data_IF_772506837732
#
_entry.id   IF_772506837732
#
_cell.length_a   1.000
_cell.length_b   1.000
_cell.length_c   1.000
_cell.angle_alpha   90.00
_cell.angle_beta   90.00
_cell.angle_gamma   90.00
#
_symmetry.space_group_name_H-M   'P 1'
#
loop_
_entity.id
_entity.type
_entity.pdbx_description
1 polymer ?
#
# COMPACT_ATOMS: atom_id res chain seq x y z
N UNK A 1 51.64 -13.43 -18.40
CA UNK A 1 50.61 -12.05 -18.44
C UNK A 1 49.09 -11.95 -18.59
N UNK A 2 48.54 -13.11 -19.32
CA UNK A 2 47.51 -12.80 -19.86
C UNK A 2 46.46 -13.52 -18.92
N UNK A 3 46.88 -14.17 -17.68
CA UNK A 3 46.21 -14.54 -16.34
C UNK A 3 46.22 -12.68 -15.74
N UNK A 4 47.07 -12.50 -15.51
CA UNK A 4 46.89 -11.20 -14.43
C UNK A 4 46.35 -9.91 -14.83
N UNK A 5 45.72 -10.02 -16.15
CA UNK A 5 45.17 -9.04 -16.52
C UNK A 5 43.42 -9.93 -16.00
N UNK A 6 43.34 -10.82 -16.56
CA UNK A 6 41.68 -10.89 -16.25
C UNK A 6 41.45 -11.13 -15.19
N UNK A 7 42.00 -11.55 -13.89
CA UNK A 7 41.80 -11.09 -12.80
C UNK A 7 41.32 -9.87 -11.96
N UNK A 8 42.54 -9.01 -12.62
CA UNK A 8 42.51 -7.62 -12.08
C UNK A 8 40.63 -6.51 -12.90
N UNK A 9 40.74 -6.80 -14.23
CA UNK A 9 39.84 -6.68 -14.60
C UNK A 9 38.11 -7.16 -13.89
N UNK A 10 38.02 -8.25 -13.94
CA UNK A 10 37.24 -8.74 -12.80
C UNK A 10 37.14 -8.41 -11.38
N UNK A 11 38.12 -8.23 -10.62
CA UNK A 11 38.00 -7.49 -9.50
C UNK A 11 37.65 -6.07 -9.35
N UNK A 12 38.03 -5.42 -10.32
CA UNK A 12 37.55 -3.99 -10.59
C UNK A 12 35.98 -4.17 -10.79
N UNK A 13 35.43 -5.06 -11.48
CA UNK A 13 33.80 -4.92 -12.28
C UNK A 13 32.97 -5.30 -11.09
N UNK A 14 33.84 -6.24 -10.19
CA UNK A 14 33.13 -6.60 -8.72
C UNK A 14 33.43 -5.07 -7.61
N UNK A 15 34.26 -4.87 -7.82
CA UNK A 15 33.84 -3.61 -6.66
C UNK A 15 33.40 -2.63 -6.81
N UNK A 16 33.56 -2.35 -8.49
CA UNK A 16 32.24 -1.46 -9.06
C UNK A 16 30.87 -1.40 -9.15
N UNK A 17 30.88 -2.93 -8.82
CA UNK A 17 29.16 -3.29 -9.02
C UNK A 17 28.51 -3.02 -7.26
N UNK A 18 29.85 -2.95 -5.83
CA UNK A 18 29.30 -2.91 -4.61
C UNK A 18 29.25 -1.30 -4.70
N UNK A 19 29.26 -0.66 -4.95
CA UNK A 19 29.35 0.92 -5.35
C UNK A 19 28.13 1.49 -5.59
N UNK A 20 27.22 0.61 -6.30
CA UNK A 20 25.74 0.92 -6.92
C UNK A 20 24.92 1.24 -5.78
N UNK A 21 24.90 0.82 -4.95
CA UNK A 21 23.95 0.60 -4.13
C UNK A 21 24.16 1.80 -3.29
N UNK A 22 23.43 3.11 -3.80
CA UNK A 22 22.95 4.01 -3.38
C UNK A 22 21.83 3.87 -2.38
N UNK A 23 22.36 4.29 -0.97
CA UNK A 23 21.40 4.35 0.15
C UNK A 23 20.28 5.44 -0.26
N UNK A 24 18.82 4.22 -0.40
CA UNK A 24 17.48 5.34 -1.27
C UNK A 24 16.60 6.30 -0.61
N UNK A 25 17.15 5.95 0.82
CA UNK A 25 16.56 6.58 1.68
C UNK A 25 16.86 7.76 3.02
N UNK A 26 18.18 7.33 3.16
CA UNK A 26 18.73 8.30 4.19
C UNK A 26 18.63 9.42 3.89
N UNK A 27 18.68 9.99 2.93
CA UNK A 27 19.02 11.60 2.66
C UNK A 27 17.89 12.35 2.35
N UNK A 28 16.40 11.54 2.00
CA UNK A 28 15.30 12.43 1.63
C UNK A 28 14.89 13.44 2.36
N UNK A 29 15.31 14.85 1.93
CA UNK A 29 14.80 16.53 2.54
C UNK A 29 13.18 16.02 2.26
N UNK A 30 12.75 16.76 4.11
CA UNK A 30 11.22 16.93 3.99
C UNK A 30 10.63 17.84 2.96
N UNK A 31 9.39 17.68 2.33
CA UNK A 31 9.01 18.43 1.06
C UNK A 31 9.08 19.95 1.70
N UNK A 32 9.53 20.39 1.13
CA UNK A 32 9.56 21.99 1.57
C UNK A 32 7.93 22.91 0.73
N UNK A 33 7.53 23.35 1.90
CA UNK A 33 5.89 24.49 2.20
C UNK A 33 6.88 25.79 0.92
N UNK A 34 5.87 25.66 -0.83
CA UNK A 34 6.29 26.90 -1.27
C UNK A 34 5.46 27.45 -1.82
N UNK A 35 5.68 28.50 -2.90
CA UNK A 35 4.55 29.60 -3.29
C UNK A 35 3.96 28.99 -4.65
N UNK A 36 2.50 28.21 -4.97
CA UNK A 36 2.54 27.43 -6.30
C UNK A 36 2.73 27.70 -7.70
N UNK A 37 3.35 29.22 -7.72
CA UNK A 37 4.02 29.71 -8.51
C UNK A 37 5.55 28.79 -9.23
N UNK A 38 6.24 28.84 -7.79
CA UNK A 38 7.31 28.53 -8.21
C UNK A 38 7.33 26.46 -8.22
N UNK A 39 6.36 26.20 -8.93
CA UNK A 39 6.30 24.74 -9.15
C UNK A 39 5.31 24.64 -10.17
N UNK A 40 4.88 25.84 -10.97
CA UNK A 40 4.28 25.77 -12.00
C UNK A 40 2.76 25.94 -11.82
N UNK A 41 2.11 26.44 -10.97
CA UNK A 41 1.05 25.73 -10.40
C UNK A 41 -0.04 27.40 -10.02
N UNK A 42 -0.94 27.78 -10.77
CA UNK A 42 -1.67 28.54 -10.46
C UNK A 42 -2.29 28.82 -9.27
N UNK A 43 -2.15 29.64 -8.84
CA UNK A 43 -3.23 30.43 -7.18
C UNK A 43 -4.56 30.18 -6.96
N UNK A 44 -5.28 30.62 -8.40
CA UNK A 44 -6.28 30.69 -8.79
C UNK A 44 -7.13 29.22 -9.12
N UNK A 45 -6.18 28.43 -9.55
CA UNK A 45 -6.62 27.31 -10.00
C UNK A 45 -7.13 26.20 -8.75
N UNK A 46 -5.91 26.65 -7.43
CA UNK A 46 -6.00 25.65 -6.31
C UNK A 46 -6.85 26.16 -5.39
N UNK A 47 -7.22 27.66 -5.43
CA UNK A 47 -8.33 28.16 -4.98
C UNK A 47 -9.48 27.69 -5.01
N UNK A 48 -9.86 26.76 -6.09
CA UNK A 48 -11.22 26.23 -6.68
C UNK A 48 -11.45 24.72 -5.58
N UNK A 49 -9.81 24.55 -4.97
CA UNK A 49 -10.35 23.44 -3.80
C UNK A 49 -10.85 23.68 -2.34
N UNK A 50 -10.42 25.01 -2.45
CA UNK A 50 -10.96 25.69 -1.09
C UNK A 50 -13.10 25.80 -1.37
N UNK A 51 -13.55 26.71 -2.71
CA UNK A 51 -14.50 26.58 -2.65
C UNK A 51 -15.22 24.87 -2.71
N UNK A 52 -14.64 23.84 -3.35
CA UNK A 52 -15.05 22.65 -3.44
C UNK A 52 -15.61 22.26 -1.79
N UNK A 53 -14.32 22.24 -1.14
CA UNK A 53 -14.38 21.87 0.55
C UNK A 53 -15.29 22.20 1.25
N UNK A 54 -15.42 23.48 1.17
CA UNK A 54 -16.03 24.17 1.87
C UNK A 54 -17.35 24.05 1.78
N UNK A 55 -17.91 23.57 0.12
CA UNK A 55 -19.44 23.34 -0.18
C UNK A 55 -19.52 21.99 0.45
N UNK A 56 -18.75 21.00 0.07
CA UNK A 56 -19.11 19.94 0.81
C UNK A 56 -19.22 19.72 2.16
N UNK A 57 -18.18 20.93 3.22
CA UNK A 57 -18.42 20.56 4.88
C UNK A 57 -20.18 21.31 4.85
N UNK A 58 -20.64 22.25 3.93
CA UNK A 58 -21.64 22.82 4.38
C UNK A 58 -22.73 21.97 4.11
N UNK A 59 -22.37 21.54 2.88
CA UNK A 59 -23.69 20.76 2.72
C UNK A 59 -23.91 19.19 2.96
N UNK A 60 -22.80 18.96 4.69
CA UNK A 60 -22.89 17.76 5.22
C UNK A 60 -22.36 16.22 4.41
N UNK A 61 -22.16 16.83 3.14
CA UNK A 61 -21.47 15.62 2.57
C UNK A 61 -20.23 14.69 3.26
N UNK A 62 -19.18 16.03 4.12
CA UNK A 62 -18.52 15.26 5.00
C UNK A 62 -18.22 16.00 6.65
N UNK A 63 -18.24 15.38 7.68
CA UNK A 63 -17.60 16.29 8.54
C UNK A 63 -16.72 17.57 8.31
N UNK A 64 -15.47 16.98 8.04
CA UNK A 64 -14.56 17.96 7.52
C UNK A 64 -13.40 16.82 6.40
N UNK A 65 -12.36 17.38 6.22
CA UNK A 65 -11.46 17.02 5.20
C UNK A 65 -9.99 18.16 5.00
N UNK A 66 -8.92 17.03 5.14
CA UNK A 66 -7.48 18.03 4.82
C UNK A 66 -7.30 17.43 3.00
N UNK A 67 -6.60 18.41 2.67
CA UNK A 67 -6.19 18.63 1.14
C UNK A 67 -4.76 18.69 1.01
N UNK A 68 -4.13 17.96 0.41
CA UNK A 68 -3.12 18.25 -0.19
C UNK A 68 -2.20 18.42 -1.78
N UNK A 69 -1.68 19.53 -1.98
CA UNK A 69 -1.21 19.25 -2.88
C UNK A 69 0.60 19.61 -2.82
N UNK A 70 1.16 18.57 -3.71
CA UNK A 70 2.82 18.58 -3.94
C UNK A 70 3.32 18.24 -5.30
N UNK A 71 4.13 19.24 -5.92
CA UNK A 71 4.57 19.22 -7.12
C UNK A 71 6.06 19.89 -7.03
N UNK A 72 7.17 19.12 -7.67
CA UNK A 72 8.37 18.91 -7.89
C UNK A 72 9.36 19.12 -6.48
N UNK A 73 8.79 18.22 -5.62
CA UNK A 73 9.30 18.37 -4.16
C UNK A 73 8.68 19.46 -3.10
N UNK A 74 8.14 20.02 -3.33
CA UNK A 74 7.30 20.97 -2.82
C UNK A 74 5.69 21.26 -2.25
N UNK A 75 5.71 21.49 -1.38
CA UNK A 75 4.26 21.60 -0.78
C UNK A 75 3.51 23.01 -1.59
N UNK A 76 2.43 22.90 -1.98
CA UNK A 76 2.11 23.98 -3.08
C UNK A 76 1.00 24.30 -2.19
N UNK A 77 0.42 23.16 -2.01
CA UNK A 77 -1.52 23.46 -1.22
C UNK A 77 -1.45 22.61 0.21
N UNK A 78 -1.55 23.23 1.21
CA UNK A 78 -2.27 22.19 2.69
C UNK A 78 -3.36 22.69 3.36
N UNK A 79 -4.39 22.93 3.42
CA UNK A 79 -5.57 22.94 4.11
C UNK A 79 -6.51 21.89 4.99
N UNK A 80 -6.97 22.68 5.86
CA UNK A 80 -7.89 21.50 6.63
C UNK A 80 -8.92 22.80 6.95
N UNK A 81 -9.97 21.75 6.79
CA UNK A 81 -11.67 22.61 6.67
C UNK A 81 -12.92 21.29 7.70
N UNK A 82 -13.63 22.69 8.03
CA UNK A 82 -14.93 21.75 8.89
C UNK A 82 -13.79 20.86 9.79
N UNK A 83 -15.04 20.11 10.91
CA UNK A 83 -14.78 19.31 12.29
C UNK A 83 -14.02 18.20 11.92
N UNK A 84 -13.11 17.68 12.73
CA UNK A 84 -12.72 16.47 13.23
C UNK A 84 -13.44 15.76 14.08
N UNK A 85 -14.54 16.10 14.96
CA UNK A 85 -15.63 15.84 15.80
C UNK A 85 -16.61 16.67 15.63
N UNK A 86 -17.98 16.09 15.02
CA UNK A 86 -19.10 16.65 15.02
C UNK A 86 -19.45 16.68 16.77
N UNK A 87 -19.37 15.79 17.73
CA UNK A 87 -19.59 16.09 18.87
C UNK A 87 -19.09 16.64 19.77
N UNK A 88 -17.89 17.13 19.63
CA UNK A 88 -17.27 18.29 20.55
C UNK A 88 -16.66 19.42 19.94
N UNK A 89 -17.53 19.66 18.47
CA UNK A 89 -16.80 21.03 17.91
C UNK A 89 -15.49 21.29 17.38
N UNK A 90 -14.59 20.20 17.64
CA UNK A 90 -13.14 20.51 17.56
C UNK A 90 -12.81 20.89 15.87
N UNK A 91 -12.76 21.44 15.52
CA UNK A 91 -12.00 22.05 14.29
C UNK A 91 -10.75 20.91 13.65
N UNK A 92 -10.81 20.41 12.50
CA UNK A 92 -9.82 19.95 11.64
C UNK A 92 -8.36 20.70 11.70
N UNK A 93 -7.56 19.96 11.69
CA UNK A 93 -6.24 20.68 11.71
C UNK A 93 -5.48 19.37 10.55
N UNK A 94 -4.22 20.54 9.82
CA UNK A 94 -3.68 19.49 8.98
C UNK A 94 -3.16 18.48 9.19
N UNK A 95 -2.05 18.35 10.78
CA UNK A 95 -1.73 17.60 11.34
C UNK A 95 -2.87 16.60 12.10
N UNK A 96 -3.67 16.37 11.74
CA UNK A 96 -4.68 15.27 12.58
C UNK A 96 -4.23 14.38 11.72
N UNK A 97 -4.53 12.94 12.42
CA UNK A 97 -4.19 11.19 11.85
C UNK A 97 -5.81 10.90 11.41
N UNK A 98 -5.29 10.36 10.17
CA UNK A 98 -6.86 9.49 9.48
C UNK A 98 -6.23 8.12 9.17
N UNK A 99 -7.68 7.82 9.64
CA UNK A 99 -7.31 6.01 9.02
C UNK A 99 -8.08 6.35 7.58
N UNK A 100 -6.53 5.79 6.86
CA UNK A 100 -6.82 5.52 5.81
C UNK A 100 -7.06 4.22 5.01
N UNK A 101 -7.42 3.54 5.43
CA UNK A 101 -7.99 1.98 4.89
C UNK A 101 -7.32 1.69 3.86
N UNK A 102 -7.70 1.19 2.55
CA UNK A 102 -6.81 0.99 1.70
C UNK A 102 -5.88 1.51 1.19
N UNK A 103 -5.24 2.29 1.41
CA UNK A 103 -4.30 3.49 0.70
C UNK A 103 -3.21 2.98 1.60
N UNK A 104 -3.28 2.60 2.53
CA UNK A 104 -2.08 1.32 3.50
C UNK A 104 -1.64 0.51 2.91
N UNK A 105 -2.27 -0.07 1.78
CA UNK A 105 -2.04 -1.35 0.90
C UNK A 105 -0.44 -0.38 -0.67
N UNK A 106 -0.72 1.14 -0.53
CA UNK A 106 0.36 1.36 -1.00
C UNK A 106 1.72 1.46 -0.39
N UNK A 107 1.12 1.96 0.76
CA UNK A 107 2.45 2.33 1.61
C UNK A 107 3.39 0.47 2.07
N UNK A 108 2.62 -0.03 2.64
CA UNK A 108 3.00 -1.67 2.56
C UNK A 108 3.60 -2.19 1.56
N UNK A 109 3.15 -2.02 0.18
CA UNK A 109 3.87 -2.28 -1.16
C UNK A 109 5.16 -1.64 -1.50
N UNK A 110 5.21 -0.35 -1.39
CA UNK A 110 6.12 0.50 -1.12
C UNK A 110 7.36 -0.01 -0.37
N UNK A 111 6.90 -0.13 0.89
CA UNK A 111 7.94 -1.09 1.91
C UNK A 111 8.92 -2.65 1.40
N UNK A 112 7.38 -3.12 0.75
CA UNK A 112 7.82 -4.52 0.08
C UNK A 112 9.07 -4.65 -1.07
N UNK A 113 8.45 -3.44 -1.78
CA UNK A 113 9.47 -2.90 -2.78
C UNK A 113 11.27 -2.76 -2.47
N UNK A 114 10.72 -1.86 -1.26
CA UNK A 114 12.07 -1.44 -0.66
C UNK A 114 13.19 -2.66 -0.36
N UNK A 115 12.27 -3.82 0.96
CA UNK A 115 12.96 -4.71 0.57
C UNK A 115 13.62 -5.80 -0.45
N UNK A 116 12.73 -5.58 -1.69
CA UNK A 116 13.02 -6.21 -3.14
C UNK A 116 14.46 -5.23 -3.59
N UNK A 117 14.47 -4.17 -3.27
CA UNK A 117 15.32 -3.62 -3.75
C UNK A 117 16.49 -4.06 -3.41
N UNK A 118 16.58 -4.17 -2.13
CA UNK A 118 17.70 -4.61 -0.85
C UNK A 118 18.11 -6.36 -1.39
N UNK A 119 17.41 -6.39 -2.30
CA UNK A 119 17.98 -8.32 -2.84
C UNK A 119 17.32 -9.21 -1.59
N UNK A 120 16.61 -8.67 -0.75
CA UNK A 120 16.13 -9.54 0.28
C UNK A 120 15.38 -10.85 -0.37
N UNK A 121 14.57 -10.44 -1.20
CA UNK A 121 13.76 -11.94 -1.78
C UNK A 121 13.38 -11.59 -3.77
N UNK A 122 13.05 -12.42 -4.17
CA UNK A 122 12.68 -12.68 -5.73
C UNK A 122 10.99 -12.32 -5.50
N UNK A 123 9.93 -11.83 -6.41
CA UNK A 123 8.82 -11.19 -6.81
C UNK A 123 7.87 -12.47 -7.03
N UNK A 124 8.81 -13.77 -7.40
CA UNK A 124 8.13 -15.23 -7.64
C UNK A 124 8.56 -16.31 -6.60
N UNK A 125 9.24 -15.54 -5.26
CA UNK A 125 9.73 -16.39 -4.12
C UNK A 125 8.56 -16.87 -3.90
N UNK A 126 7.98 -18.18 -3.39
CA UNK A 126 6.46 -18.29 -2.64
C UNK A 126 6.60 -17.64 -1.12
N UNK A 127 5.20 -17.23 -0.80
CA UNK A 127 5.07 -16.90 0.29
C UNK A 127 5.46 -17.79 1.51
N UNK A 128 5.56 -18.89 1.56
CA UNK A 128 5.51 -20.05 2.16
C UNK A 128 6.88 -20.08 2.60
N UNK A 129 7.92 -19.82 1.72
CA UNK A 129 9.32 -19.50 2.09
C UNK A 129 9.40 -18.28 3.40
N UNK A 130 8.22 -17.36 3.66
CA UNK A 130 8.41 -16.69 4.89
C UNK A 130 7.32 -16.61 5.75
N UNK A 131 6.07 -17.60 5.32
CA UNK A 131 4.78 -17.85 6.13
C UNK A 131 4.93 -19.42 6.14
N UNK A 132 4.78 -20.14 6.52
CA UNK A 132 5.73 -21.56 6.13
C UNK A 132 3.66 -22.49 6.07
N UNK A 133 2.80 -21.72 6.65
CA UNK A 133 1.06 -22.09 6.78
C UNK A 133 0.99 -21.84 5.01
N UNK A 134 1.40 -20.66 4.42
CA UNK A 134 1.14 -21.11 2.69
C UNK A 134 1.95 -22.06 2.15
N UNK A 135 2.15 -23.33 2.91
CA UNK A 135 2.66 -24.24 2.20
C UNK A 135 1.53 -25.18 1.70
N UNK A 136 1.69 -25.69 0.36
CA UNK A 136 0.43 -26.67 -0.61
C UNK A 136 -1.29 -25.89 -0.28
N UNK A 137 -1.18 -24.85 -0.62
CA UNK A 137 -2.43 -23.98 -0.40
C UNK A 137 -3.74 -24.87 -0.93
N UNK A 138 -4.62 -24.81 -0.90
CA UNK A 138 -5.96 -25.52 -0.97
C UNK A 138 -6.73 -24.65 -1.41
N UNK A 139 -7.36 -24.81 -2.51
CA UNK A 139 -8.68 -24.05 -3.12
C UNK A 139 -10.21 -24.69 -2.99
N UNK A 140 -10.84 -23.83 -2.49
CA UNK A 140 -12.21 -24.25 -2.06
C UNK A 140 -13.18 -25.64 -3.31
N UNK A 141 -13.39 -26.29 -2.85
CA UNK A 141 -14.24 -26.98 -4.22
C UNK A 141 -15.57 -27.03 -4.09
N UNK A 142 -15.87 -27.81 -3.19
CA UNK A 142 -17.54 -27.81 -2.62
C UNK A 142 -17.65 -27.20 -1.34
N UNK A 143 -19.35 -26.94 -0.90
CA UNK A 143 -19.61 -26.48 0.36
C UNK A 143 -20.93 -27.06 0.84
N UNK A 144 -20.96 -27.95 1.66
CA UNK A 144 -22.64 -28.16 1.74
C UNK A 144 -23.20 -27.56 3.09
N UNK A 145 -24.15 -26.69 2.26
CA UNK A 145 -25.57 -25.83 3.03
C UNK A 145 -25.70 -26.37 4.00
N UNK A 146 -26.07 -27.97 3.54
CA UNK A 146 -26.85 -28.74 4.54
C UNK A 146 -26.13 -28.93 6.03
N UNK A 147 -24.76 -29.35 5.48
CA UNK A 147 -24.11 -29.89 6.83
C UNK A 147 -23.14 -28.90 7.33
N UNK A 148 -22.82 -27.61 6.67
CA UNK A 148 -22.32 -26.96 7.09
C UNK A 148 -20.63 -27.15 6.64
N UNK A 149 -20.36 -28.09 5.49
CA UNK A 149 -18.86 -29.18 5.37
C UNK A 149 -18.37 -28.52 4.11
N UNK A 150 -17.10 -28.68 4.29
CA UNK A 150 -16.61 -28.23 2.85
C UNK A 150 -15.71 -29.39 2.25
N UNK A 151 -15.35 -29.36 1.10
CA UNK A 151 -13.92 -29.92 0.10
C UNK A 151 -12.64 -28.94 -0.08
N UNK A 152 -11.97 -29.14 -0.61
CA UNK A 152 -10.94 -28.62 -1.30
C UNK A 152 -10.20 -29.09 -1.82
N UNK A 153 -9.67 -28.74 -3.16
CA UNK A 153 -8.14 -29.29 -3.65
C UNK A 153 -6.84 -28.56 -4.04
N UNK A 154 -6.12 -29.34 -4.36
CA UNK A 154 -4.80 -29.07 -3.89
C UNK A 154 -4.55 -27.63 -5.17
N UNK A 155 -4.08 -26.38 -4.74
CA UNK A 155 -4.15 -24.88 -5.67
C UNK A 155 -3.06 -25.89 -6.97
N UNK A 156 -3.05 -25.07 -7.95
CA UNK A 156 -2.15 -25.20 -9.32
C UNK A 156 -0.97 -24.67 -8.88
N UNK A 157 -0.94 -23.72 -8.08
CA UNK A 157 0.96 -23.37 -8.00
C UNK A 157 0.75 -22.48 -6.65
N UNK A 158 1.78 -22.41 -6.06
CA UNK A 158 1.88 -21.90 -5.13
C UNK A 158 1.82 -20.64 -4.81
N UNK A 159 1.36 -19.48 -3.65
CA UNK A 159 0.89 -18.45 -3.87
C UNK A 159 2.36 -17.82 -3.75
N UNK A 160 2.87 -16.45 -4.53
CA UNK A 160 3.86 -15.44 -5.02
C UNK A 160 3.81 -14.78 -3.85
N UNK A 161 5.15 -13.68 -4.10
CA UNK A 161 4.92 -12.57 -3.20
C UNK A 161 4.16 -11.22 -4.32
N UNK A 162 4.53 -11.19 -5.59
CA UNK A 162 4.52 -10.79 -7.01
C UNK A 162 2.72 -11.39 -7.05
N UNK A 163 1.82 -12.41 -6.92
CA UNK A 163 0.69 -12.62 -6.29
C UNK A 163 0.12 -11.66 -5.59
N UNK A 164 0.28 -11.56 -4.32
CA UNK A 164 0.37 -10.62 -3.08
C UNK A 164 -0.10 -9.05 -4.01
N UNK A 165 1.55 -8.53 -4.87
CA UNK A 165 1.31 -7.38 -4.74
C UNK A 165 0.27 -7.26 -6.05
N UNK A 166 -0.26 -7.83 -7.17
CA UNK A 166 -0.94 -7.54 -7.97
C UNK A 166 -2.62 -8.02 -7.79
N UNK A 167 -2.69 -8.50 -6.92
CA UNK A 167 -4.27 -8.65 -5.98
C UNK A 167 -4.97 -9.86 -6.50
N UNK A 168 -3.82 -11.18 -7.38
CA UNK A 168 -3.95 -12.50 -7.89
C UNK A 168 -4.07 -13.69 -7.57
N UNK A 169 -3.46 -13.54 -5.88
CA UNK A 169 -2.95 -14.44 -5.02
C UNK A 169 -4.39 -15.59 -4.94
N UNK A 170 -5.52 -14.98 -5.05
CA UNK A 170 -7.18 -15.65 -4.63
C UNK A 170 -6.71 -15.91 -3.14
N UNK A 171 -6.46 -15.50 -2.78
CA UNK A 171 -6.77 -15.25 -0.91
C UNK A 171 -7.89 -13.97 -0.77
N UNK A 172 -9.33 -14.75 -0.30
CA UNK A 172 -10.51 -13.98 0.15
C UNK A 172 -10.44 -13.14 1.24
N UNK A 173 -11.32 -11.91 0.72
CA UNK A 173 -11.44 -11.17 1.88
C UNK A 173 -12.87 -10.89 2.41
N UNK A 174 -13.19 -11.39 3.85
CA UNK A 174 -14.02 -11.65 4.42
C UNK A 174 -15.28 -10.98 4.17
N UNK A 175 -15.66 -9.81 4.52
CA UNK A 175 -16.61 -8.86 4.39
C UNK A 175 -16.99 -8.53 2.65
N UNK A 176 -16.24 -8.65 1.58
CA UNK A 176 -16.30 -7.96 0.64
C UNK A 176 -15.75 -9.71 -0.49
N UNK A 177 -16.15 -10.56 -0.20
CA UNK A 177 -16.23 -11.72 -0.50
C UNK A 177 -17.24 -11.80 -1.34
N UNK A 178 -17.09 -12.32 -2.49
CA UNK A 178 -18.87 -12.42 -3.18
C UNK A 178 -18.87 -13.75 -3.36
N UNK A 179 -18.43 -14.83 -3.13
CA UNK A 179 -18.91 -16.41 -2.76
C UNK A 179 -19.46 -16.25 -1.64
N UNK A 180 -20.21 -16.64 -1.55
CA UNK A 180 -21.54 -16.57 -0.02
C UNK A 180 -20.66 -18.19 0.37
N UNK A 181 -20.32 -19.22 -0.21
CA UNK A 181 -19.66 -20.13 0.86
C UNK A 181 -18.42 -19.40 1.93
N UNK A 182 -17.61 -18.76 0.90
CA UNK A 182 -16.20 -18.57 1.37
C UNK A 182 -16.84 -17.40 2.90
N UNK A 183 -17.66 -16.57 3.07
CA UNK A 183 -18.22 -16.08 4.06
C UNK A 183 -18.52 -16.73 5.22
N UNK A 184 -19.05 -17.78 4.82
CA UNK A 184 -19.57 -18.96 5.68
C UNK A 184 -18.38 -19.76 6.55
N UNK A 185 -17.38 -19.90 5.69
CA UNK A 185 -16.06 -20.33 6.23
C UNK A 185 -15.03 -19.43 7.28
N UNK A 186 -15.35 -17.52 6.55
CA UNK A 186 -14.48 -17.67 7.10
C UNK A 186 -14.98 -16.79 8.86
N UNK A 187 -16.74 -16.85 8.46
CA UNK A 187 -17.50 -16.89 9.65
C UNK A 187 -17.80 -18.05 10.62
N UNK A 188 -17.84 -18.78 10.59
CA UNK A 188 -17.38 -20.16 11.34
C UNK A 188 -15.76 -20.38 11.76
N UNK A 189 -14.74 -19.89 11.15
CA UNK A 189 -13.32 -19.40 11.84
C UNK A 189 -13.24 -18.44 12.01
N UNK A 190 -14.10 -17.91 12.61
CA UNK A 190 -14.14 -16.65 13.59
C UNK A 190 -13.35 -14.99 13.02
N UNK A 191 -12.83 -15.18 11.35
CA UNK A 191 -12.53 -13.82 10.64
C UNK A 191 -13.45 -12.62 10.69
N UNK A 192 -13.40 -12.09 11.48
CA UNK A 192 -14.25 -10.75 11.54
C UNK A 192 -14.05 -9.72 10.97
N UNK A 193 -14.57 -8.99 10.30
CA UNK A 193 -14.18 -7.79 10.17
C UNK A 193 -13.28 -6.85 10.86
N UNK A 194 -12.57 -6.17 10.19
CA UNK A 194 -11.59 -4.59 10.56
C UNK A 194 -12.22 -4.25 10.86
N UNK A 195 -13.49 -3.81 11.23
CA UNK A 195 -14.72 -3.05 11.00
C UNK A 195 -15.43 -2.92 12.02
N UNK A 196 -15.68 -3.85 12.99
CA UNK A 196 -16.07 -4.18 14.39
C UNK A 196 -15.17 -3.79 15.52
#
# INVERSE_FOLDING_TARGET
MRFLTITLTQTLCLILCLQAQTPSIQNSLPLMVAAPQSAGMSPDRLARIDAMAESAVADGDVPGLVAIVARDGKIVYHKAFGLADNTSGRELRKDDIFRIASQTKAVTATAVMMLWEEGLFQLDDPISKFIPEFENPQVLDNYSYTEGTYTTIPAKREITIRHLLTHSSGIGYGFIESDERMKLIFKEAGIVDAWT
#
